data_IF_727132016006
#
_entry.id   IF_727132016006
#
_cell.length_a   1.000
_cell.length_b   1.000
_cell.length_c   1.000
_cell.angle_alpha   90.00
_cell.angle_beta   90.00
_cell.angle_gamma   90.00
#
_symmetry.space_group_name_H-M   'P 1'
#
loop_
_entity.id
_entity.type
_entity.pdbx_description
1 polymer ?
#
# COMPACT_ATOMS: atom_id res chain seq x y z
N UNK A 1 6.03 -4.81 15.84
CA UNK A 1 7.10 -6.17 15.53
C UNK A 1 5.59 -7.24 15.54
N UNK A 2 4.33 -7.12 16.51
CA UNK A 2 3.68 -8.19 16.57
C UNK A 2 2.97 -8.86 14.69
N UNK A 3 3.00 -7.72 14.22
CA UNK A 3 2.65 -8.23 13.05
C UNK A 3 3.22 -8.54 11.84
N UNK A 4 4.95 -8.10 11.77
CA UNK A 4 5.57 -8.74 11.30
C UNK A 4 5.84 -9.91 11.78
N UNK A 5 6.39 -10.28 13.19
CA UNK A 5 6.40 -11.81 13.66
C UNK A 5 5.49 -12.74 13.09
N UNK A 6 3.76 -12.09 12.62
CA UNK A 6 2.76 -12.95 12.40
C UNK A 6 3.33 -13.47 10.63
N UNK A 7 3.40 -12.33 10.15
CA UNK A 7 3.22 -12.36 8.16
C UNK A 7 4.52 -13.48 8.22
N UNK A 8 5.88 -13.18 9.39
CA UNK A 8 6.71 -14.62 8.83
C UNK A 8 6.76 -15.64 9.42
N UNK A 9 5.93 -15.70 10.61
CA UNK A 9 5.34 -17.10 10.87
C UNK A 9 4.41 -18.02 9.81
N UNK A 10 3.64 -16.89 9.41
CA UNK A 10 3.11 -17.63 8.08
C UNK A 10 3.76 -17.72 6.84
N UNK A 11 5.04 -17.67 6.70
CA UNK A 11 6.14 -17.92 5.45
C UNK A 11 6.91 -18.90 5.67
N UNK A 12 6.45 -19.55 7.09
CA UNK A 12 7.12 -21.27 7.09
C UNK A 12 6.56 -21.60 7.67
N UNK A 13 6.84 -23.06 8.28
CA UNK A 13 6.25 -24.14 8.27
C UNK A 13 5.85 -24.08 9.89
N UNK A 14 4.40 -24.10 10.02
CA UNK A 14 4.16 -24.08 11.56
C UNK A 14 4.17 -24.73 12.96
N UNK A 15 5.26 -25.66 12.90
CA UNK A 15 6.53 -25.98 13.84
C UNK A 15 7.57 -25.37 13.91
N UNK A 16 8.37 -24.65 12.83
CA UNK A 16 9.35 -23.65 13.06
C UNK A 16 9.38 -22.86 14.01
N UNK A 17 9.90 -22.35 14.71
CA UNK A 17 10.62 -21.62 15.31
C UNK A 17 11.48 -19.74 14.78
N UNK A 18 10.97 -18.98 14.92
CA UNK A 18 11.93 -17.68 14.43
C UNK A 18 12.33 -17.40 15.83
N UNK A 19 14.05 -16.59 15.86
CA UNK A 19 14.55 -16.07 16.63
C UNK A 19 14.15 -14.84 16.85
N UNK A 20 14.59 -13.89 17.61
CA UNK A 20 14.15 -12.68 18.75
C UNK A 20 14.51 -11.67 17.66
N UNK A 21 15.75 -11.86 17.21
CA UNK A 21 17.15 -11.18 16.34
C UNK A 21 16.78 -10.92 15.04
N UNK A 22 16.00 -12.10 14.96
CA UNK A 22 15.34 -12.28 13.20
C UNK A 22 14.02 -11.51 13.06
N UNK A 23 13.21 -11.41 13.70
CA UNK A 23 12.02 -10.29 13.85
C UNK A 23 12.32 -8.89 13.84
N UNK A 24 13.66 -8.67 14.57
CA UNK A 24 14.13 -7.28 14.58
C UNK A 24 14.77 -6.48 13.50
N UNK A 25 15.78 -7.50 12.95
CA UNK A 25 16.25 -7.51 11.74
C UNK A 25 15.03 -7.07 10.41
N UNK A 26 14.13 -8.10 10.45
CA UNK A 26 13.23 -7.89 9.36
C UNK A 26 12.15 -6.57 9.58
N UNK A 27 12.29 -6.00 10.66
CA UNK A 27 11.44 -5.43 11.06
C UNK A 27 12.14 -4.05 11.15
N UNK A 28 13.25 -3.81 10.92
CA UNK A 28 13.95 -2.77 10.44
C UNK A 28 14.71 -2.84 8.86
N UNK A 29 14.52 -4.26 8.29
CA UNK A 29 14.84 -4.34 6.63
C UNK A 29 13.02 -3.78 5.87
N UNK A 30 11.71 -3.67 6.60
CA UNK A 30 10.90 -3.46 6.28
C UNK A 30 10.52 -2.38 6.12
N UNK A 31 11.24 -1.46 7.18
CA UNK A 31 10.85 -0.19 7.49
C UNK A 31 11.85 0.43 6.74
N UNK A 32 13.08 -0.19 6.06
CA UNK A 32 14.02 0.54 4.64
C UNK A 32 13.23 0.41 3.89
N UNK A 33 12.75 -0.89 3.71
CA UNK A 33 12.18 -0.91 2.54
C UNK A 33 10.98 0.09 2.05
N UNK A 34 9.99 0.31 2.60
CA UNK A 34 9.32 1.44 2.66
C UNK A 34 9.85 2.64 2.65
N UNK A 35 11.35 2.93 3.47
CA UNK A 35 11.80 4.56 2.63
C UNK A 35 12.21 4.42 1.39
N UNK A 36 13.25 3.34 0.52
CA UNK A 36 13.66 2.81 -0.37
C UNK A 36 12.39 2.86 -1.47
N UNK A 37 11.19 2.03 -1.26
CA UNK A 37 10.15 2.13 -2.24
C UNK A 37 9.80 3.96 -2.53
N UNK A 38 9.51 4.48 -1.22
CA UNK A 38 8.69 6.11 -1.43
C UNK A 38 9.55 6.50 -1.67
N UNK A 39 11.09 6.70 -1.57
CA UNK A 39 12.13 7.47 -2.18
C UNK A 39 12.35 7.39 -3.91
N UNK A 40 12.57 6.53 -4.88
CA UNK A 40 12.13 6.38 -5.96
C UNK A 40 10.63 6.82 -6.73
N UNK A 41 9.61 6.35 -5.63
CA UNK A 41 8.32 7.01 -6.35
C UNK A 41 8.14 8.62 -6.53
N UNK A 42 8.64 9.31 -4.90
CA UNK A 42 8.77 10.56 -4.75
C UNK A 42 9.63 11.02 -6.12
N UNK A 43 10.33 10.70 -6.19
CA UNK A 43 11.87 10.99 -7.34
C UNK A 43 10.83 11.44 -8.88
N UNK A 44 10.46 10.11 -8.66
CA UNK A 44 9.54 10.27 -10.05
C UNK A 44 7.80 11.68 -10.04
N UNK A 45 7.76 11.49 -8.89
CA UNK A 45 6.43 12.53 -8.75
C UNK A 45 7.47 13.79 -9.17
N UNK A 46 8.22 14.16 -8.22
CA UNK A 46 8.77 15.28 -8.21
C UNK A 46 9.58 15.45 -9.46
N UNK A 47 10.02 14.71 -10.61
CA UNK A 47 9.97 14.71 -12.59
C UNK A 47 8.90 15.39 -13.13
N UNK A 48 7.92 14.88 -12.54
CA UNK A 48 6.67 15.07 -13.16
C UNK A 48 6.03 16.56 -12.56
N UNK A 49 7.07 17.14 -11.77
CA UNK A 49 6.09 18.50 -10.89
C UNK A 49 5.05 18.16 -10.12
N UNK A 50 5.01 17.06 -9.29
CA UNK A 50 4.08 17.07 -9.01
C UNK A 50 4.36 17.13 -7.41
N UNK A 51 3.60 17.21 -6.55
CA UNK A 51 4.15 17.15 -4.86
C UNK A 51 3.08 16.36 -4.09
N UNK A 52 2.34 15.82 -4.58
CA UNK A 52 1.67 14.35 -3.78
C UNK A 52 2.22 13.30 -4.85
N UNK A 53 2.41 12.00 -4.28
CA UNK A 53 2.79 11.07 -4.61
C UNK A 53 1.55 9.93 -4.73
N UNK A 54 0.85 9.71 -5.84
CA UNK A 54 0.16 9.13 -6.36
C UNK A 54 0.16 7.22 -6.27
N UNK A 55 -0.95 6.70 -6.51
CA UNK A 55 -0.52 5.25 -6.79
C UNK A 55 -0.13 4.59 -7.73
N UNK A 56 0.18 5.12 -8.67
CA UNK A 56 0.76 5.22 -10.31
C UNK A 56 2.59 5.32 -9.81
N UNK A 57 2.90 6.26 -9.11
CA UNK A 57 4.25 6.65 -8.56
C UNK A 57 4.56 4.79 -8.13
N UNK A 58 4.09 4.97 -7.26
CA UNK A 58 4.67 3.20 -5.87
C UNK A 58 4.45 2.34 -7.09
N UNK A 59 3.45 1.95 -7.89
CA UNK A 59 3.44 1.25 -9.24
C UNK A 59 4.86 1.12 -9.80
N UNK A 60 5.08 2.78 -10.50
CA UNK A 60 6.15 3.04 -11.33
C UNK A 60 7.52 2.01 -10.16
N UNK A 61 7.96 2.97 -9.10
CA UNK A 61 9.02 2.16 -8.22
C UNK A 61 9.11 0.72 -7.92
N UNK A 62 8.03 -0.04 -7.83
CA UNK A 62 7.97 -1.38 -7.74
C UNK A 62 8.31 -1.98 -8.90
N UNK A 63 7.81 -1.44 -10.13
CA UNK A 63 8.86 -1.76 -11.61
C UNK A 63 9.84 -1.76 -11.96
N UNK A 64 10.50 -0.32 -11.95
CA UNK A 64 11.78 -0.05 -12.05
C UNK A 64 13.20 -0.87 -11.10
N UNK A 65 12.18 -0.92 -10.05
CA UNK A 65 12.99 -1.46 -8.91
C UNK A 65 13.37 -3.28 -8.64
N UNK A 66 12.33 -3.58 -9.76
CA UNK A 66 12.62 -5.00 -10.17
C UNK A 66 11.97 -6.26 -9.19
N UNK A 67 10.85 -5.46 -8.86
CA UNK A 67 9.35 -5.90 -7.87
C UNK A 67 8.04 -6.37 -8.64
N UNK A 68 8.47 -6.64 -9.81
CA UNK A 68 7.44 -6.22 -10.69
C UNK A 68 6.18 -7.74 -10.59
N UNK A 69 6.33 -8.68 -9.91
CA UNK A 69 5.13 -9.40 -9.87
C UNK A 69 4.06 -8.69 -8.40
N UNK A 70 5.10 -7.92 -7.59
CA UNK A 70 3.81 -7.18 -6.96
C UNK A 70 3.47 -5.62 -7.46
N UNK A 71 3.76 -5.24 -8.38
CA UNK A 71 3.05 -4.19 -8.88
C UNK A 71 2.06 -4.57 -9.16
N UNK A 72 1.70 -5.93 -10.38
CA UNK A 72 1.03 -6.59 -11.33
C UNK A 72 -0.38 -6.61 -9.80
N UNK A 73 0.19 -7.23 -8.71
CA UNK A 73 -0.84 -8.00 -7.75
C UNK A 73 -1.36 -6.08 -7.80
N UNK A 74 -0.76 -4.89 -7.18
CA UNK A 74 -1.19 -3.77 -6.44
C UNK A 74 -1.81 -2.79 -7.79
N UNK A 75 -1.84 -3.28 -8.34
CA UNK A 75 -2.54 -2.47 -9.67
C UNK A 75 -4.28 -2.83 -9.55
N UNK A 76 -4.32 -3.89 -9.24
CA UNK A 76 -5.65 -4.68 -8.50
C UNK A 76 -5.77 -4.36 -7.10
N UNK A 77 -4.96 -4.12 -6.67
CA UNK A 77 -5.67 -3.51 -5.03
C UNK A 77 -5.85 -1.53 -5.55
N UNK A 78 -5.02 -1.23 -6.27
CA UNK A 78 -5.35 0.16 -6.49
C UNK A 78 -6.86 0.31 -7.12
N UNK A 79 -7.09 -0.62 -8.17
CA UNK A 79 -8.26 -0.17 -9.01
C UNK A 79 -9.03 -0.81 -8.12
N UNK A 80 -9.38 -1.68 -6.74
CA UNK A 80 -10.71 -1.76 -6.00
C UNK A 80 -10.63 -0.54 -5.49
N UNK A 81 -9.17 0.22 -4.37
CA UNK A 81 -9.17 1.10 -3.77
C UNK A 81 -10.37 1.76 -4.00
N UNK A 82 -9.85 2.76 -5.43
CA UNK A 82 -10.82 3.75 -6.26
C UNK A 82 -12.40 3.15 -6.43
N UNK A 83 -12.51 2.09 -6.69
CA UNK A 83 -13.96 1.77 -6.95
C UNK A 83 -14.39 1.51 -5.33
N UNK A 84 -13.94 1.41 -4.38
CA UNK A 84 -14.52 1.75 -3.02
C UNK A 84 -14.74 3.03 -2.55
N UNK A 85 -13.83 3.89 -3.12
CA UNK A 85 -13.66 5.69 -2.58
C UNK A 85 -14.91 6.19 -3.25
N UNK A 86 -14.90 5.57 -4.66
CA UNK A 86 -15.92 6.12 -5.60
C UNK A 86 -17.97 5.92 -4.82
N UNK A 87 -17.55 4.45 -4.94
CA UNK A 87 -19.13 4.03 -3.99
C UNK A 87 -19.29 4.77 -2.63
N UNK A 88 -18.23 5.15 -1.55
CA UNK A 88 -18.02 5.85 -0.52
C UNK A 88 -18.69 7.28 -0.71
N UNK A 89 -18.45 7.78 -1.80
CA UNK A 89 -18.51 9.36 -2.56
C UNK A 89 -20.14 9.04 -2.60
N UNK A 90 -20.33 8.23 -3.46
CA UNK A 90 -21.61 8.19 -4.18
C UNK A 90 -23.05 8.06 -3.20
N UNK A 91 -22.67 7.17 -2.05
CA UNK A 91 -23.22 6.95 -0.79
C UNK A 91 -23.57 8.31 -0.03
N UNK A 92 -22.23 8.94 0.37
CA UNK A 92 -22.92 10.12 1.04
C UNK A 92 -23.47 11.20 -0.12
N UNK A 93 -23.34 11.31 -1.13
CA UNK A 93 -24.08 12.24 -2.20
C UNK A 93 -25.79 11.96 -1.94
N UNK A 94 -25.93 10.79 -2.00
CA UNK A 94 -27.35 10.13 -1.62
C UNK A 94 -28.45 11.00 -0.65
N UNK A 95 -27.60 10.44 0.79
CA UNK A 95 -27.60 11.16 2.28
C UNK A 95 -27.92 12.68 1.79
N UNK A 96 -27.10 12.95 1.10
CA UNK A 96 -27.18 14.60 1.20
C UNK A 96 -28.50 15.07 0.07
N UNK A 97 -29.28 14.39 -0.08
CA UNK A 97 -30.15 15.06 -1.65
C UNK A 97 -31.84 14.06 -1.19
N UNK A 98 -31.54 13.24 -0.45
CA UNK A 98 -33.16 12.65 0.83
C UNK A 98 -33.16 13.78 1.60
N UNK A 99 -32.08 14.42 2.44
CA UNK A 99 -32.37 15.44 3.40
C UNK A 99 -32.62 16.72 2.72
N UNK A 100 -32.80 17.06 1.69
CA UNK A 100 -33.38 18.30 1.15
C UNK A 100 -35.02 18.33 0.76
N UNK A 101 -35.47 17.37 0.78
CA UNK A 101 -36.33 16.56 0.29
C UNK A 101 -37.98 16.60 1.11
N UNK A 102 -37.20 16.54 2.25
CA UNK A 102 -38.20 17.07 3.48
C UNK A 102 -38.27 17.77 4.01
N UNK A 103 -38.68 19.09 3.25
CA UNK A 103 -39.01 20.47 3.77
C UNK A 103 -39.94 21.23 3.18
#
# INVERSE_FOLDING_TARGET
>A
IANVSRIMKNAVPPTAKIAKDAKECVQECVSEFISFITSEAAEKCQLEKRKTIGGEDILYAMISLGFENYAETLKIHLAKLRQHQAAASNARAGESTEARTED
#
